data_IF_271959644592
#
_entry.id   IF_271959644592
#
_cell.length_a   1.000
_cell.length_b   1.000
_cell.length_c   1.000
_cell.angle_alpha   90.00
_cell.angle_beta   90.00
_cell.angle_gamma   90.00
#
_symmetry.space_group_name_H-M   'P 1'
#
loop_
_entity.id
_entity.type
_entity.pdbx_description
1 polymer ?
#
# COMPACT_ATOMS: atom_id res chain seq x y z
N UNK A 1 -23.67 -4.45 -2.64
CA UNK A 1 -22.01 -4.09 -3.48
C UNK A 1 -21.02 -5.36 -3.74
N UNK A 2 -20.95 -5.36 -4.81
CA UNK A 2 -20.02 -6.18 -5.10
C UNK A 2 -18.36 -5.80 -4.74
N UNK A 3 -17.96 -6.85 -4.29
CA UNK A 3 -16.37 -7.14 -3.62
C UNK A 3 -15.65 -8.14 -3.97
N UNK A 4 -14.75 -8.23 -3.93
CA UNK A 4 -13.57 -9.19 -4.09
C UNK A 4 -12.48 -9.09 -2.85
N UNK A 5 -12.35 -9.90 -1.48
CA UNK A 5 -11.69 -9.50 -0.63
C UNK A 5 -9.79 -10.52 -1.55
N UNK A 6 -9.69 -9.89 -1.43
CA UNK A 6 -8.10 -9.73 -1.52
C UNK A 6 -6.83 -10.38 -0.75
N UNK A 7 -7.13 -9.59 0.32
CA UNK A 7 -6.96 -10.24 2.04
C UNK A 7 -7.35 -10.34 3.15
N UNK A 8 -7.62 -10.76 3.90
CA UNK A 8 -8.64 -10.70 5.66
C UNK A 8 -9.79 -11.33 5.26
N UNK A 9 -10.73 -11.21 6.25
CA UNK A 9 -12.04 -11.80 5.96
C UNK A 9 -12.09 -13.00 5.73
N UNK A 10 -12.97 -13.37 4.48
CA UNK A 10 -12.86 -14.08 3.75
C UNK A 10 -11.79 -14.76 2.80
N UNK A 11 -10.87 -14.22 3.25
CA UNK A 11 -9.64 -14.57 2.70
C UNK A 11 -8.70 -14.22 3.31
N UNK A 12 -8.62 -15.36 4.66
CA UNK A 12 -7.44 -14.71 5.85
C UNK A 12 -5.71 -14.41 5.26
N UNK A 13 -5.48 -13.94 6.52
CA UNK A 13 -4.50 -13.60 5.95
C UNK A 13 -3.46 -14.87 5.58
N UNK A 14 -2.29 -14.48 5.26
CA UNK A 14 -1.32 -15.35 5.59
C UNK A 14 0.14 -14.74 5.43
N UNK A 15 0.82 -14.62 6.30
CA UNK A 15 2.29 -14.02 6.62
C UNK A 15 2.67 -14.66 5.29
N UNK A 16 3.40 -15.87 4.66
CA UNK A 16 3.83 -16.19 3.92
C UNK A 16 3.48 -15.53 2.65
N UNK A 17 2.49 -15.09 2.63
CA UNK A 17 1.84 -14.65 1.10
C UNK A 17 2.65 -13.02 0.95
N UNK A 18 3.43 -12.48 1.84
CA UNK A 18 4.14 -11.17 1.79
C UNK A 18 5.45 -11.17 2.29
N UNK A 19 6.31 -10.32 1.63
CA UNK A 19 7.60 -10.10 2.14
C UNK A 19 8.34 -9.04 2.25
N UNK A 20 9.02 -8.60 2.72
CA UNK A 20 9.64 -7.40 2.95
C UNK A 20 10.62 -7.13 1.45
N UNK A 21 10.55 -5.78 1.02
CA UNK A 21 11.37 -4.89 0.29
C UNK A 21 11.24 -3.83 0.79
N UNK A 22 12.87 -3.70 2.45
CA UNK A 22 13.13 -2.79 2.41
C UNK A 22 14.41 -1.94 2.04
N UNK A 23 14.79 -0.82 1.96
CA UNK A 23 16.13 0.28 1.57
C UNK A 23 17.15 -0.73 2.10
N UNK A 24 17.39 -1.99 2.75
CA UNK A 24 18.57 -2.77 2.83
C UNK A 24 19.15 -2.67 1.54
N UNK A 25 18.42 -3.07 0.89
CA UNK A 25 18.87 -3.47 -0.82
C UNK A 25 20.21 -2.47 -1.32
N UNK A 26 19.84 -1.24 -0.85
CA UNK A 26 20.45 0.14 -0.93
C UNK A 26 21.44 0.37 0.17
N UNK A 27 21.93 -0.85 1.26
CA UNK A 27 22.59 -0.52 2.06
C UNK A 27 21.85 0.60 3.47
N UNK A 28 20.71 0.79 3.22
CA UNK A 28 19.71 1.53 4.16
C UNK A 28 19.61 0.35 5.30
N UNK A 29 18.81 1.10 6.83
CA UNK A 29 18.77 0.59 8.04
C UNK A 29 17.32 0.22 8.59
N UNK A 30 16.41 0.84 6.91
CA UNK A 30 14.77 0.07 7.77
C UNK A 30 14.73 -1.20 7.43
N UNK A 31 13.83 -1.48 8.54
CA UNK A 31 13.52 -2.74 8.51
C UNK A 31 11.91 -2.71 8.72
N UNK A 32 10.48 -3.99 7.71
CA UNK A 32 9.19 -3.66 8.02
C UNK A 32 8.88 -5.27 8.48
N UNK A 33 7.93 -5.54 8.89
CA UNK A 33 7.45 -7.11 9.59
C UNK A 33 5.97 -7.06 9.08
N UNK A 34 5.47 -8.17 8.85
CA UNK A 34 3.99 -8.21 8.43
C UNK A 34 3.67 -9.45 9.59
N UNK A 35 2.92 -8.94 10.63
CA UNK A 35 3.00 -10.04 11.47
C UNK A 35 0.92 -10.52 11.50
N UNK A 36 0.54 -11.65 11.34
CA UNK A 36 -0.58 -12.51 11.08
C UNK A 36 -1.26 -12.54 12.68
N UNK A 37 -2.35 -12.02 13.09
CA UNK A 37 -2.72 -12.19 14.34
C UNK A 37 -4.61 -11.86 14.35
N UNK A 38 -5.09 -12.62 15.11
CA UNK A 38 -6.53 -12.57 15.03
C UNK A 38 -7.67 -12.25 14.31
N UNK A 39 -7.17 -13.04 12.82
CA UNK A 39 -7.48 -12.31 11.58
C UNK A 39 -7.12 -11.44 10.78
N UNK A 40 -6.52 -10.68 11.26
CA UNK A 40 -5.72 -9.23 10.68
C UNK A 40 -4.45 -9.52 10.69
N UNK A 41 -3.78 -8.45 9.58
CA UNK A 41 -1.86 -8.08 9.89
C UNK A 41 -1.73 -6.95 10.16
N UNK A 42 -0.92 -6.85 11.07
CA UNK A 42 0.13 -5.95 11.31
C UNK A 42 1.58 -5.62 10.76
N UNK A 43 1.62 -4.55 9.81
CA UNK A 43 2.46 -3.80 9.15
C UNK A 43 3.09 -2.79 9.87
N UNK A 44 4.61 -3.38 10.30
CA UNK A 44 5.17 -2.30 11.30
C UNK A 44 6.96 -2.65 11.27
N UNK A 45 7.43 -1.94 11.82
CA UNK A 45 9.01 -1.45 12.05
C UNK A 45 9.36 -0.25 12.82
N UNK A 46 10.67 -0.28 12.26
CA UNK A 46 11.51 0.97 11.85
C UNK A 46 11.92 1.38 10.85
N UNK A 47 11.98 3.06 10.42
CA UNK A 47 11.97 3.54 9.33
C UNK A 47 13.22 4.19 9.71
N UNK A 48 14.32 4.03 9.39
CA UNK A 48 16.12 4.85 9.22
C UNK A 48 15.90 5.54 8.36
N UNK A 49 16.02 7.34 8.60
CA UNK A 49 16.17 8.22 7.53
C UNK A 49 17.77 8.43 7.32
N UNK A 50 18.25 8.13 8.58
CA UNK A 50 19.94 8.52 8.71
C UNK A 50 21.25 7.97 7.62
N UNK A 51 20.61 7.05 7.90
CA UNK A 51 22.37 6.31 6.88
C UNK A 51 21.92 6.24 5.34
N UNK A 52 20.78 7.02 5.09
CA UNK A 52 20.83 6.92 3.20
C UNK A 52 20.65 8.68 3.78
N UNK A 53 20.97 9.16 4.46
CA UNK A 53 20.92 11.12 4.19
C UNK A 53 19.54 11.73 3.75
N UNK A 54 18.60 11.11 4.67
CA UNK A 54 17.07 11.43 4.62
C UNK A 54 16.32 11.13 4.01
N UNK A 55 16.75 10.22 3.28
CA UNK A 55 16.32 8.93 2.58
C UNK A 55 15.69 7.69 3.13
N UNK A 56 15.09 7.21 3.03
CA UNK A 56 14.41 5.97 3.64
C UNK A 56 12.89 4.80 3.43
N UNK A 57 12.71 3.92 3.23
CA UNK A 57 11.72 3.70 3.33
C UNK A 57 12.12 1.75 4.10
N UNK A 58 10.31 1.38 4.08
CA UNK A 58 10.32 0.09 5.00
C UNK A 58 9.44 -0.40 4.43
N UNK A 59 9.07 -1.46 4.24
CA UNK A 59 7.39 -2.11 2.89
C UNK A 59 7.76 -3.68 2.91
N UNK A 60 6.42 -4.07 2.63
CA UNK A 60 5.92 -5.28 2.52
C UNK A 60 5.06 -5.41 1.41
N UNK A 61 5.17 -6.46 0.01
CA UNK A 61 4.86 -6.88 -0.98
C UNK A 61 4.31 -8.18 -0.48
N UNK A 62 3.15 -8.55 -1.63
CA UNK A 62 2.94 -9.74 -2.21
C UNK A 62 4.14 -10.68 -2.47
N UNK A 63 3.97 -11.79 -2.08
CA UNK A 63 5.01 -12.81 -2.99
C UNK A 63 4.50 -13.67 -4.31
N UNK A 64 5.18 -14.19 -4.80
CA UNK A 64 4.94 -14.73 -6.53
C UNK A 64 5.21 -13.84 -7.28
N UNK A 65 5.20 -14.23 -8.18
CA UNK A 65 5.72 -13.44 -9.72
C UNK A 65 4.95 -13.69 -10.69
N UNK A 66 4.46 -14.67 -10.12
CA UNK A 66 3.33 -15.35 -11.46
C UNK A 66 1.65 -14.75 -10.83
N UNK A 67 1.44 -14.31 -9.79
CA UNK A 67 0.12 -13.59 -9.42
C UNK A 67 -0.61 -12.64 -9.92
N UNK A 68 -1.75 -12.85 -10.89
CA UNK A 68 -2.69 -12.03 -11.35
C UNK A 68 -3.65 -11.71 -10.64
N UNK A 69 -4.15 -10.76 -10.74
CA UNK A 69 -5.28 -10.44 -10.10
C UNK A 69 -6.48 -9.40 -10.85
N UNK A 70 -7.30 -10.44 -11.82
CA UNK A 70 -8.28 -8.90 -12.69
C UNK A 70 -9.14 -8.50 -11.80
N UNK A 71 -8.76 -7.16 -11.35
CA UNK A 71 -9.87 -6.28 -11.30
C UNK A 71 -10.65 -4.96 -12.16
N UNK A 72 -10.73 -5.38 -13.15
CA UNK A 72 -11.25 -4.34 -14.31
C UNK A 72 -12.75 -4.28 -13.49
N UNK A 73 -13.56 -4.67 -12.91
CA UNK A 73 -14.74 -4.93 -12.70
C UNK A 73 -14.99 -4.21 -11.17
N UNK A 74 -14.16 -3.53 -10.88
CA UNK A 74 -13.93 -2.91 -9.86
C UNK A 74 -13.81 -1.34 -10.08
N UNK A 75 -14.09 -0.31 -8.80
CA UNK A 75 -13.59 1.17 -9.11
C UNK A 75 -12.51 1.31 -8.02
N UNK A 76 -12.26 1.15 -7.62
CA UNK A 76 -10.85 0.92 -6.27
C UNK A 76 -10.71 -0.07 -5.10
N UNK A 77 -9.80 0.00 -4.76
CA UNK A 77 -9.36 -0.97 -3.37
C UNK A 77 -9.83 -0.27 -2.03
N UNK A 78 -10.73 -0.69 -1.46
CA UNK A 78 -11.02 -0.49 0.12
C UNK A 78 -10.02 -1.02 0.91
N UNK A 79 -9.25 -0.64 1.55
CA UNK A 79 -8.53 -0.87 2.63
C UNK A 79 -9.28 -0.81 4.22
N UNK A 80 -9.55 -1.49 4.88
CA UNK A 80 -9.98 -1.48 6.28
C UNK A 80 -9.19 -1.86 6.97
N UNK A 81 -9.03 -0.42 8.49
CA UNK A 81 -7.57 -0.57 9.04
C UNK A 81 -8.12 -0.84 10.61
N UNK A 82 -7.20 -1.40 11.05
CA UNK A 82 -7.61 -1.52 12.86
C UNK A 82 -6.57 -0.29 13.61
N UNK A 83 -6.09 -0.62 14.53
CA UNK A 83 -5.05 0.72 15.55
C UNK A 83 -4.16 0.63 14.45
N UNK A 84 -4.01 2.12 14.20
CA UNK A 84 -2.65 2.77 13.83
C UNK A 84 -2.04 3.96 14.37
N UNK A 85 -1.09 4.27 13.97
CA UNK A 85 -0.31 5.19 14.56
C UNK A 85 -0.97 6.65 13.54
N UNK A 86 -0.14 7.23 13.81
CA UNK A 86 -0.35 8.97 13.07
C UNK A 86 0.75 9.00 11.87
N UNK A 87 1.20 8.10 11.55
CA UNK A 87 1.91 8.04 10.46
C UNK A 87 1.68 8.54 8.74
N UNK A 88 2.70 8.77 8.35
CA UNK A 88 2.17 8.65 6.51
C UNK A 88 2.15 7.01 5.76
N UNK A 89 1.42 6.53 5.21
CA UNK A 89 1.86 5.40 4.59
C UNK A 89 1.58 5.32 3.10
N UNK A 90 1.61 4.61 2.31
CA UNK A 90 1.74 4.36 1.17
C UNK A 90 1.05 2.94 0.67
N UNK A 91 0.26 2.91 -0.57
CA UNK A 91 -0.52 1.93 -0.84
C UNK A 91 0.29 1.73 -2.28
N UNK A 92 0.40 0.45 -2.74
CA UNK A 92 1.28 0.37 -4.06
C UNK A 92 0.39 -0.68 -4.86
N UNK A 93 0.29 -0.63 -6.04
CA UNK A 93 0.00 -1.71 -6.97
C UNK A 93 1.08 -1.64 -7.98
N UNK A 94 1.19 -2.81 -8.78
CA UNK A 94 1.67 -2.74 -10.11
C UNK A 94 1.20 -3.83 -10.95
N UNK A 95 0.63 -3.24 -12.27
CA UNK A 95 0.67 -4.09 -13.49
C UNK A 95 1.69 -5.33 -14.25
N UNK A 96 2.74 -4.85 -13.71
CA UNK A 96 4.07 -5.40 -14.31
C UNK A 96 5.31 -5.60 -13.27
N UNK A 97 5.47 -6.77 -13.09
CA UNK A 97 6.80 -7.68 -12.73
C UNK A 97 7.72 -8.03 -13.68
N UNK A 98 8.81 -7.79 -13.90
CA UNK A 98 9.88 -8.15 -14.42
C UNK A 98 10.80 -9.61 -14.37
N UNK A 99 11.18 -10.65 -14.75
CA UNK A 99 11.73 -11.43 -14.07
C UNK A 99 13.15 -10.58 -13.36
N UNK A 100 13.66 -11.45 -12.52
CA UNK A 100 14.75 -11.55 -11.80
C UNK A 100 16.02 -10.83 -12.96
N UNK A 101 16.83 -9.89 -12.42
CA UNK A 101 18.07 -9.61 -13.60
C UNK A 101 18.95 -10.85 -13.41
N UNK A 102 18.96 -11.63 -14.62
CA UNK A 102 19.63 -12.35 -14.73
C UNK A 102 21.22 -12.39 -14.34
N UNK A 103 22.23 -11.63 -14.04
CA UNK A 103 23.53 -11.15 -13.79
C UNK A 103 23.94 -11.06 -12.57
N UNK A 104 22.54 -10.81 -11.27
CA UNK A 104 22.86 -10.49 -10.05
C UNK A 104 21.56 -10.84 -9.56
N UNK A 105 21.02 -11.03 -10.24
CA UNK A 105 19.23 -11.76 -9.47
C UNK A 105 18.49 -11.02 -8.58
N UNK A 106 18.82 -9.69 -8.83
CA UNK A 106 18.07 -8.80 -7.94
C UNK A 106 16.54 -8.23 -8.83
N UNK A 107 15.62 -7.64 -8.14
CA UNK A 107 14.49 -7.79 -8.86
C UNK A 107 14.86 -6.06 -9.65
N UNK A 108 14.26 -6.06 -10.98
CA UNK A 108 14.23 -5.00 -11.95
C UNK A 108 12.99 -4.00 -11.24
N UNK A 109 13.43 -2.53 -11.15
CA UNK A 109 12.12 -1.21 -11.32
C UNK A 109 11.67 -1.79 -12.34
N UNK A 110 9.98 -1.48 -12.02
CA UNK A 110 8.97 -0.90 -12.79
C UNK A 110 7.92 0.04 -12.44
N UNK A 111 7.22 0.28 -13.52
CA UNK A 111 6.18 1.59 -12.73
C UNK A 111 5.30 0.84 -11.62
N UNK A 112 5.37 1.67 -10.50
CA UNK A 112 4.50 1.67 -9.14
C UNK A 112 3.26 2.95 -9.42
N UNK A 113 1.90 1.47 -8.88
CA UNK A 113 0.83 3.24 -8.60
C UNK A 113 0.45 3.28 -7.61
N UNK A 114 1.00 4.92 -6.68
CA UNK A 114 1.17 4.61 -5.55
C UNK A 114 0.17 5.76 -5.08
N UNK A 115 -0.55 5.39 -3.73
CA UNK A 115 -1.36 6.18 -3.05
C UNK A 115 -0.93 6.27 -1.67
N UNK A 116 -0.76 7.76 -1.48
CA UNK A 116 -0.80 8.08 0.23
C UNK A 116 -1.92 8.43 1.22
N UNK A 117 -1.75 7.88 2.34
CA UNK A 117 -2.31 8.31 3.12
C UNK A 117 -2.19 8.43 4.53
N UNK A 118 -2.86 9.31 4.84
CA UNK A 118 -2.50 9.36 7.05
C UNK A 118 -3.30 9.12 7.49
N UNK A 119 -3.74 8.36 8.68
CA UNK A 119 -5.09 8.04 9.66
C UNK A 119 -4.81 9.10 10.61
N UNK A 120 -5.63 10.07 10.84
CA UNK A 120 -5.90 11.09 12.25
C UNK A 120 -5.74 9.93 13.39
N UNK A 121 -5.57 10.32 14.55
CA UNK A 121 -5.62 10.11 16.23
C UNK A 121 -7.31 9.75 15.86
N UNK A 122 -8.32 10.40 15.52
CA UNK A 122 -9.55 10.58 16.31
C UNK A 122 -10.15 9.67 15.31
N UNK A 123 -9.76 9.12 14.13
CA UNK A 123 -9.86 7.93 13.00
C UNK A 123 -9.85 6.74 13.55
N UNK A 124 -8.47 6.52 14.03
CA UNK A 124 -7.35 5.49 14.66
C UNK A 124 -8.50 4.87 15.86
N UNK A 125 -9.42 5.50 16.17
CA UNK A 125 -10.31 4.88 17.79
C UNK A 125 -11.20 4.07 16.94
N UNK A 126 -11.61 4.40 15.89
CA UNK A 126 -13.19 4.30 15.56
C UNK A 126 -13.09 2.90 14.90
N UNK A 127 -13.99 1.64 14.69
CA UNK A 127 -14.03 0.44 14.39
C UNK A 127 -13.93 0.38 13.13
N UNK A 128 -14.94 1.29 12.67
CA UNK A 128 -15.11 1.19 10.78
C UNK A 128 -14.16 2.35 9.95
N UNK A 129 -12.99 2.25 10.67
CA UNK A 129 -12.03 3.24 9.91
C UNK A 129 -11.14 2.45 7.95
N UNK A 130 -11.61 2.78 7.45
CA UNK A 130 -10.99 2.61 6.12
C UNK A 130 -10.68 3.77 5.09
N UNK A 131 -10.12 3.12 3.78
CA UNK A 131 -8.99 4.09 2.79
C UNK A 131 -9.72 3.45 1.85
N UNK A 132 -10.34 4.34 0.90
CA UNK A 132 -10.80 3.96 -0.51
C UNK A 132 -9.76 4.79 -1.24
N UNK A 133 -9.20 3.80 -2.38
CA UNK A 133 -8.15 4.40 -3.47
C UNK A 133 -8.42 3.80 -4.74
N UNK A 134 -9.15 4.94 -5.45
CA UNK A 134 -9.89 4.88 -6.40
C UNK A 134 -8.65 4.67 -7.98
N UNK A 135 -8.71 3.92 -8.45
CA UNK A 135 -8.06 4.00 -10.07
C UNK A 135 -7.50 5.13 -10.34
N UNK A 136 -8.58 6.17 -10.39
CA UNK A 136 -8.05 7.52 -10.82
C UNK A 136 -7.00 8.12 -9.94
N UNK A 137 -7.13 8.12 -8.60
CA UNK A 137 -6.44 8.69 -7.68
C UNK A 137 -4.73 8.21 -7.36
N UNK A 138 -4.73 7.14 -7.89
CA UNK A 138 -2.95 6.47 -7.74
C UNK A 138 -2.24 7.08 -8.86
N UNK A 139 -1.27 7.04 -8.56
CA UNK A 139 -0.06 8.11 -8.98
C UNK A 139 0.97 7.68 -9.86
N UNK A 140 1.09 7.50 -10.56
CA UNK A 140 2.19 6.85 -11.34
C UNK A 140 4.02 7.05 -10.98
N UNK A 141 4.56 6.45 -10.36
CA UNK A 141 5.84 6.37 -9.97
C UNK A 141 6.99 5.50 -10.79
N UNK A 142 7.93 5.99 -10.74
CA UNK A 142 9.59 4.95 -11.01
C UNK A 142 10.34 5.07 -10.12
N UNK A 143 10.83 4.38 -8.90
CA UNK A 143 11.80 4.57 -8.46
C UNK A 143 11.60 6.07 -7.47
N UNK A 144 10.29 6.10 -6.83
CA UNK A 144 10.06 6.94 -6.12
C UNK A 144 9.65 8.15 -6.80
N UNK A 145 10.00 8.36 -7.86
CA UNK A 145 9.51 10.32 -8.69
C UNK A 145 8.29 9.60 -9.57
N UNK A 146 7.22 10.42 -9.23
CA UNK A 146 6.07 10.82 -10.50
C UNK A 146 6.50 10.62 -11.92
N UNK A 147 5.88 9.67 -12.69
CA UNK A 147 5.86 9.37 -14.32
C UNK A 147 5.16 9.90 -14.86
N UNK A 148 5.40 10.74 -15.48
CA UNK A 148 4.46 11.68 -15.99
C UNK A 148 4.64 10.99 -17.62
N UNK A 149 3.18 10.73 -18.11
CA UNK A 149 2.85 10.36 -19.00
C UNK A 149 3.14 8.74 -19.18
N UNK A 150 2.94 7.94 -17.98
CA UNK A 150 2.88 6.80 -17.52
C UNK A 150 1.23 6.32 -18.42
N UNK A 151 0.60 4.97 -18.99
CA UNK A 151 -0.29 4.70 -18.71
C UNK A 151 -0.92 4.59 -17.40
N UNK A 152 -2.63 4.43 -17.92
CA UNK A 152 -3.19 4.07 -16.21
C UNK A 152 -2.84 2.73 -15.85
N UNK A 153 -2.87 2.33 -14.40
CA UNK A 153 -3.20 0.80 -14.21
C UNK A 153 -3.70 0.15 -15.39
N UNK A 154 -3.27 -0.65 -15.50
CA UNK A 154 -3.70 -2.71 -16.03
C UNK A 154 -4.77 -3.09 -14.94
N UNK A 155 -5.77 -2.91 -15.12
CA UNK A 155 -6.82 -3.38 -13.37
C UNK A 155 -7.29 -5.09 -13.80
N UNK A 156 -6.69 -5.61 -15.40
CA UNK A 156 -7.18 -6.49 -15.76
C UNK A 156 -6.15 -7.16 -15.27
N UNK A 157 -4.57 -7.14 -15.07
CA UNK A 157 -3.82 -7.78 -15.08
C UNK A 157 -2.40 -7.32 -13.76
N UNK A 158 -3.40 -6.93 -12.54
CA UNK A 158 -2.69 -6.41 -10.97
C UNK A 158 -2.03 -7.53 -10.79
N UNK A 159 -0.97 -7.55 -10.61
CA UNK A 159 0.52 -8.47 -10.07
C UNK A 159 1.09 -8.33 -8.74
N UNK A 160 0.89 -7.51 -8.16
CA UNK A 160 1.89 -6.86 -6.96
C UNK A 160 1.15 -5.78 -6.21
N UNK A 161 0.57 -5.99 -4.72
CA UNK A 161 0.15 -4.92 -3.88
C UNK A 161 1.18 -4.78 -3.05
N UNK A 162 1.42 -3.48 -2.35
CA UNK A 162 2.47 -3.56 -1.05
C UNK A 162 1.85 -2.54 0.18
N UNK A 163 2.27 -2.14 0.83
CA UNK A 163 2.14 -0.98 2.09
C UNK A 163 3.25 -0.46 2.73
N UNK A 164 4.00 0.57 2.39
CA UNK A 164 5.20 0.93 2.66
C UNK A 164 5.22 2.39 3.49
N UNK A 165 5.97 2.34 4.58
CA UNK A 165 6.13 3.37 5.01
C UNK A 165 7.28 4.10 4.63
N UNK A 166 7.57 5.37 4.44
CA UNK A 166 9.23 6.41 3.94
C UNK A 166 8.90 7.39 4.39
N UNK A 167 10.36 8.08 4.33
CA UNK A 167 10.85 8.71 4.70
C UNK A 167 10.05 10.30 4.43
N UNK A 168 9.10 10.39 2.98
CA UNK A 168 9.35 11.44 2.08
C UNK A 168 10.19 12.86 2.41
N UNK A 169 11.56 12.17 2.63
CA UNK A 169 12.91 13.04 2.46
C UNK A 169 13.14 13.76 3.51
N UNK A 170 12.47 13.25 4.88
CA UNK A 170 12.89 13.50 6.22
C UNK A 170 11.61 13.96 7.10
N UNK A 171 11.07 14.30 6.08
CA UNK A 171 9.01 14.53 6.89
C UNK A 171 8.85 13.54 8.05
N UNK A 172 9.36 12.32 7.92
CA UNK A 172 9.16 11.02 8.82
C UNK A 172 10.42 10.34 9.12
N UNK A 173 10.08 9.60 10.73
CA UNK A 173 11.40 8.32 10.97
C UNK A 173 10.68 7.78 12.08
N UNK A 174 11.41 6.78 12.05
CA UNK A 174 11.34 6.10 13.62
C UNK A 174 10.14 5.29 13.31
N UNK A 175 9.86 4.32 14.80
CA UNK A 175 8.76 3.39 14.68
C UNK A 175 7.68 3.75 14.05
N UNK A 176 6.74 2.64 13.49
CA UNK A 176 5.87 2.61 13.18
C UNK A 176 4.72 1.21 13.13
N UNK A 177 3.56 1.64 13.04
CA UNK A 177 2.47 0.01 12.91
C UNK A 177 1.04 0.84 12.72
N UNK A 178 1.01 -0.24 11.43
CA UNK A 178 -0.28 -0.32 10.90
C UNK A 178 -0.97 -1.57 11.05
N UNK A 179 -2.50 -1.57 11.08
CA UNK A 179 -3.32 -3.07 11.34
C UNK A 179 -3.97 -2.69 10.14
N UNK A 180 -3.80 -3.87 9.19
CA UNK A 180 -5.20 -3.81 8.83
C UNK A 180 -5.94 -4.89 8.60
N UNK A 181 -7.60 -4.71 8.21
CA UNK A 181 -7.88 -5.69 8.57
C UNK A 181 -8.74 -6.63 7.65
N UNK A 182 -8.91 -5.41 6.75
CA UNK A 182 -8.69 -6.65 4.95
C UNK A 182 -8.31 -5.50 3.85
N UNK A 183 -7.88 -6.13 2.39
CA UNK A 183 -8.02 -5.28 1.30
C UNK A 183 -8.98 -6.04 0.47
N UNK A 184 -9.91 -5.07 0.09
CA UNK A 184 -10.90 -5.49 -1.01
C UNK A 184 -10.65 -4.20 -2.27
N UNK A 185 -11.28 -5.41 -3.32
CA UNK A 185 -11.61 -4.78 -4.06
C UNK A 185 -13.03 -4.25 -4.00
N UNK A 186 -13.60 -3.38 -4.37
CA UNK A 186 -15.09 -2.98 -4.61
C UNK A 186 -15.75 -1.82 -5.85
N UNK A 187 -16.69 -2.48 -5.84
CA UNK A 187 -17.90 -0.90 -7.05
C UNK A 187 -18.47 -0.35 -5.97
N UNK A 188 -17.79 0.81 -6.22
CA UNK A 188 -18.73 2.00 -5.54
C UNK A 188 -19.97 2.16 -5.75
N UNK A 189 -21.38 2.47 -4.79
CA UNK A 189 -22.40 2.75 -5.25
C UNK A 189 -22.80 4.24 -6.18
N UNK A 190 -23.83 4.07 -7.11
CA UNK A 190 -24.03 5.39 -7.58
C UNK A 190 -24.32 6.64 -7.05
N UNK A 191 -24.71 6.76 -5.93
CA UNK A 191 -25.27 7.05 -5.13
C UNK A 191 -24.08 8.25 -4.48
N UNK A 192 -23.06 8.31 -4.33
CA UNK A 192 -21.52 8.43 -3.70
C UNK A 192 -20.52 8.94 -4.76
N UNK A 193 -21.58 9.86 -6.09
CA UNK A 193 -20.88 10.86 -6.58
C UNK A 193 -21.64 12.24 -6.16
N UNK A 194 -22.55 12.20 -4.68
CA UNK A 194 -22.86 12.67 -3.87
C UNK A 194 -21.74 12.80 -2.73
N UNK A 195 -21.24 11.71 -2.90
CA UNK A 195 -20.14 11.43 -1.94
C UNK A 195 -18.72 11.63 -1.81
N UNK A 196 -18.53 12.80 -2.32
CA UNK A 196 -17.20 13.66 -2.91
C UNK A 196 -17.05 14.46 -1.33
N UNK A 197 -18.21 14.71 -0.76
CA UNK A 197 -18.21 15.48 0.52
C UNK A 197 -18.17 14.07 1.53
N UNK A 198 -18.72 12.81 1.52
CA UNK A 198 -18.23 12.21 2.76
C UNK A 198 -16.75 11.56 2.77
N UNK A 199 -16.05 12.30 2.86
CA UNK A 199 -14.60 12.07 3.49
C UNK A 199 -15.53 12.08 4.96
N UNK A 200 -15.20 10.78 5.42
CA UNK A 200 -15.47 10.39 7.23
C UNK A 200 -14.24 11.69 7.29
N UNK A 201 -15.08 13.02 8.03
CA UNK A 201 -14.28 14.30 8.33
C UNK A 201 -12.87 13.44 9.57
N UNK A 202 -11.84 14.22 8.76
CA UNK A 202 -10.49 14.05 9.56
C UNK A 202 -9.40 13.39 8.61
N UNK A 203 -9.98 12.45 7.40
CA UNK A 203 -8.64 12.18 6.39
C UNK A 203 -7.94 13.36 5.45
N UNK A 204 -6.90 14.00 6.03
CA UNK A 204 -6.26 14.97 5.17
C UNK A 204 -5.52 14.26 4.08
N UNK A 205 -5.84 14.18 3.23
CA UNK A 205 -5.20 13.82 1.34
C UNK A 205 -3.92 14.95 1.71
N UNK A 206 -2.75 14.63 1.54
CA UNK A 206 -1.82 16.05 1.19
C UNK A 206 -1.43 15.61 -0.53
N UNK A 207 -1.87 16.29 -0.81
CA UNK A 207 -1.42 16.12 -2.05
C UNK A 207 -0.32 16.34 -2.75
#
# INVERSE_FOLDING_TARGET
MKALTLFGGDNPWQASDWTASDDRVRGGKSQSYLDVSSGNARFHGTLDIKTLGGAGFASQRTTGDDRIWDLSSYDGIKIRLGKCDSKRYTFILKDEVLEKNPENGREQSTVSYEYDFEVSEDVALSEENFVFVGWDDLKPTYRGKEKKGAKKLDTKGVKRLSVMMRSFFGDQEGDFSLTIKSIEAIVQPDDLEMGKARTSRNLKVKL
#
